data_IF_401349398799
#
_entry.id   IF_401349398799
#
_cell.length_a   1.000
_cell.length_b   1.000
_cell.length_c   1.000
_cell.angle_alpha   90.00
_cell.angle_beta   90.00
_cell.angle_gamma   90.00
#
_symmetry.space_group_name_H-M   'P 1'
#
loop_
_entity.id
_entity.type
_entity.pdbx_description
1 polymer ?
#
# COMPACT_ATOMS: atom_id res chain seq x y z
N UNK A 1 1.60 2.01 11.33
CA UNK A 1 2.73 1.49 11.33
C UNK A 1 3.94 1.77 12.25
N UNK A 2 4.19 2.61 12.86
CA UNK A 2 5.30 2.64 13.43
C UNK A 2 5.21 2.38 15.28
N UNK A 3 3.69 2.61 14.73
CA UNK A 3 2.67 2.43 16.03
C UNK A 3 2.58 0.80 16.62
N UNK A 4 2.19 0.27 15.42
CA UNK A 4 1.76 -0.98 15.71
C UNK A 4 3.04 -2.19 15.23
N UNK A 5 4.30 -1.58 15.07
CA UNK A 5 5.26 -2.75 14.63
C UNK A 5 4.98 -3.17 13.21
N UNK A 6 4.16 -2.77 12.70
CA UNK A 6 3.91 -3.59 11.25
C UNK A 6 4.27 -2.33 10.25
N UNK A 7 5.48 -3.18 9.77
CA UNK A 7 6.33 -2.43 8.93
C UNK A 7 5.88 -1.93 7.39
N UNK A 8 5.32 -0.82 7.04
CA UNK A 8 5.06 -0.37 5.71
C UNK A 8 5.90 -0.01 5.05
N UNK A 9 6.26 -0.17 3.47
CA UNK A 9 7.00 1.17 2.82
C UNK A 9 6.18 1.66 1.48
N UNK A 10 5.92 2.84 1.46
CA UNK A 10 5.65 3.60 0.35
C UNK A 10 6.49 3.08 -0.92
N UNK A 11 5.53 2.21 -1.77
CA UNK A 11 6.29 2.38 -3.11
C UNK A 11 6.01 3.93 -4.35
N UNK A 12 6.83 4.13 -5.35
CA UNK A 12 6.42 5.16 -5.68
C UNK A 12 4.72 4.77 -7.00
N UNK A 13 4.05 5.43 -7.39
CA UNK A 13 3.34 5.58 -8.30
C UNK A 13 3.69 6.64 -9.51
N UNK A 14 4.70 6.35 -9.98
CA UNK A 14 5.00 7.25 -11.48
C UNK A 14 4.27 6.63 -12.50
N UNK A 15 4.01 7.92 -13.17
CA UNK A 15 3.30 7.79 -14.48
C UNK A 15 4.22 6.98 -15.53
N UNK A 16 5.20 6.88 -15.51
CA UNK A 16 6.32 6.18 -16.47
C UNK A 16 5.66 4.51 -16.47
N UNK A 17 5.70 4.40 -15.80
CA UNK A 17 5.11 2.60 -15.56
C UNK A 17 3.57 2.08 -15.96
N UNK A 18 3.19 3.56 -16.54
CA UNK A 18 1.60 3.48 -17.15
C UNK A 18 2.19 2.94 -18.95
N UNK A 19 3.59 3.05 -19.29
CA UNK A 19 3.78 2.42 -20.84
C UNK A 19 3.56 0.90 -20.94
N UNK A 20 3.45 0.04 -19.69
CA UNK A 20 3.66 -1.38 -19.34
C UNK A 20 2.24 -1.79 -19.51
N UNK A 21 0.63 -0.76 -19.08
CA UNK A 21 -0.38 -1.25 -19.11
C UNK A 21 -1.13 -1.07 -20.57
N UNK A 22 -0.24 -0.53 -21.42
CA UNK A 22 -1.11 -0.38 -22.89
C UNK A 22 -1.87 -1.49 -23.50
N UNK A 23 -2.54 -1.25 -23.60
CA UNK A 23 -3.26 -2.58 -24.90
C UNK A 23 -3.86 -1.94 -25.97
N UNK A 24 -4.05 -2.64 -26.79
CA UNK A 24 -3.71 -2.74 -28.33
C UNK A 24 -5.72 -2.71 -28.60
N UNK A 25 -6.53 -3.36 -27.78
CA UNK A 25 -8.22 -3.38 -28.26
C UNK A 25 -8.50 -3.05 -26.89
N UNK A 26 -8.49 -2.38 -25.76
CA UNK A 26 -8.92 -1.68 -24.48
C UNK A 26 -8.56 -0.58 -23.65
N UNK A 27 -8.94 0.16 -22.93
CA UNK A 27 -8.35 0.98 -22.59
C UNK A 27 -6.91 0.50 -21.86
N UNK A 28 -6.67 -0.73 -20.79
CA UNK A 28 -5.56 -1.06 -20.00
C UNK A 28 -5.75 -2.48 -20.59
N UNK A 29 -4.54 -3.21 -19.74
CA UNK A 29 -4.07 -4.72 -19.27
C UNK A 29 -3.73 -4.44 -17.88
N UNK A 30 -4.18 -5.57 -17.47
CA UNK A 30 -4.17 -5.90 -16.01
C UNK A 30 -2.63 -6.50 -15.31
N UNK A 31 -1.89 -7.47 -16.80
CA UNK A 31 -0.16 -7.39 -16.37
C UNK A 31 0.82 -6.65 -17.27
N UNK A 32 1.47 -6.09 -17.04
CA UNK A 32 2.21 -5.75 -17.83
C UNK A 32 3.88 -6.28 -17.81
N UNK A 33 3.67 -7.36 -17.76
CA UNK A 33 5.16 -8.12 -17.17
C UNK A 33 5.22 -7.74 -15.94
N UNK A 34 6.69 -8.84 -15.67
CA UNK A 34 7.37 -8.83 -14.81
C UNK A 34 8.09 -7.99 -13.93
N UNK A 35 8.89 -6.85 -14.73
CA UNK A 35 9.53 -5.84 -13.77
C UNK A 35 8.29 -4.79 -13.18
N UNK A 36 8.89 -4.27 -11.88
CA UNK A 36 7.78 -3.36 -11.17
C UNK A 36 6.13 -4.27 -11.35
N UNK A 37 5.59 -4.89 -11.29
CA UNK A 37 4.34 -5.90 -10.94
C UNK A 37 3.79 -4.79 -10.09
N UNK A 38 4.14 -5.09 -8.84
CA UNK A 38 3.46 -4.25 -8.02
C UNK A 38 3.22 -2.58 -8.01
N UNK A 39 3.82 -2.06 -8.48
CA UNK A 39 3.53 -0.67 -9.03
C UNK A 39 2.63 -0.44 -9.99
N UNK A 40 2.80 -1.39 -11.24
CA UNK A 40 1.87 -1.45 -12.16
C UNK A 40 0.21 -1.82 -11.86
N UNK A 41 0.34 -2.92 -10.82
CA UNK A 41 -0.70 -3.50 -10.37
C UNK A 41 -1.65 -2.15 -9.38
N UNK A 42 -0.57 -1.45 -8.54
CA UNK A 42 -1.50 -0.09 -7.85
C UNK A 42 -2.00 0.95 -8.85
N UNK A 43 -1.05 1.04 -9.83
CA UNK A 43 -1.76 2.10 -10.83
C UNK A 43 -2.61 1.55 -11.53
N UNK A 44 -2.97 -0.10 -11.79
CA UNK A 44 -4.16 -0.78 -12.19
C UNK A 44 -5.50 -0.45 -11.72
N UNK A 45 -5.32 -0.33 -9.89
CA UNK A 45 -6.11 -0.02 -9.07
C UNK A 45 -6.89 1.13 -8.99
N UNK A 46 -5.36 2.52 -9.04
CA UNK A 46 -5.65 3.71 -9.40
C UNK A 46 -6.36 4.31 -10.24
N UNK A 47 -6.48 3.20 -11.30
CA UNK A 47 -7.15 3.85 -12.71
C UNK A 47 -9.00 4.48 -12.42
N UNK A 48 -9.11 3.20 -11.36
CA UNK A 48 -10.83 3.00 -10.74
C UNK A 48 -11.58 4.06 -9.82
N UNK A 49 -10.14 4.81 -9.05
CA UNK A 49 -10.57 5.34 -7.81
C UNK A 49 -10.50 7.09 -8.21
N UNK A 50 -11.31 7.82 -7.66
CA UNK A 50 -11.39 9.37 -8.06
C UNK A 50 -11.23 10.19 -6.82
N UNK A 51 -11.15 9.30 -5.38
CA UNK A 51 -11.42 9.86 -3.96
C UNK A 51 -10.14 9.23 -3.32
N UNK A 52 -9.52 10.54 -2.22
CA UNK A 52 -8.32 10.26 -1.56
C UNK A 52 -8.36 8.36 -1.73
N UNK A 53 -7.21 8.08 -1.39
CA UNK A 53 -6.91 6.24 -1.51
C UNK A 53 -5.38 5.80 -1.36
N UNK A 54 -5.19 4.99 -0.58
CA UNK A 54 -4.36 4.08 -0.60
C UNK A 54 -4.51 2.61 -1.00
N UNK A 55 -3.65 2.14 -1.46
CA UNK A 55 -3.64 0.52 -1.70
C UNK A 55 -2.18 -0.44 -0.81
N UNK A 56 -2.62 -0.72 0.46
CA UNK A 56 -1.71 -1.69 0.65
C UNK A 56 -1.40 -3.30 0.46
N UNK A 57 -0.28 -3.66 -0.31
CA UNK A 57 0.26 -4.74 -0.77
C UNK A 57 0.70 -5.74 0.10
N UNK A 58 0.07 -6.55 0.39
CA UNK A 58 0.33 -7.49 1.78
C UNK A 58 0.76 -9.12 1.23
N UNK A 59 0.78 -9.46 -0.15
CA UNK A 59 1.12 -10.75 -0.42
C UNK A 59 2.46 -10.96 0.21
N UNK A 60 3.40 -10.39 0.33
CA UNK A 60 4.49 -10.59 1.00
C UNK A 60 4.82 -11.14 2.48
N UNK A 61 3.60 -10.03 3.56
CA UNK A 61 3.78 -10.34 4.75
C UNK A 61 2.23 -11.18 5.39
N UNK A 62 1.43 -11.41 4.56
CA UNK A 62 -0.03 -11.98 4.96
C UNK A 62 0.33 -13.51 5.64
N UNK A 63 1.36 -14.53 4.73
CA UNK A 63 1.90 -15.66 4.94
C UNK A 63 3.20 -16.04 5.77
N UNK A 64 3.43 -16.65 6.62
CA UNK A 64 4.61 -17.20 7.01
C UNK A 64 4.87 -18.58 6.40
N UNK A 65 6.09 -18.73 5.87
CA UNK A 65 6.45 -19.95 4.53
C UNK A 65 7.53 -20.36 5.54
N UNK A 66 8.21 -21.48 5.21
CA UNK A 66 9.56 -22.06 5.67
C UNK A 66 10.43 -21.30 5.32
N UNK A 67 10.79 -20.84 4.39
CA UNK A 67 11.92 -19.63 4.15
C UNK A 67 11.31 -17.67 4.14
N UNK A 68 10.33 -17.05 5.06
CA UNK A 68 10.06 -16.49 5.16
C UNK A 68 11.07 -15.82 5.88
N UNK A 69 10.99 -14.38 5.85
CA UNK A 69 12.07 -13.23 6.17
C UNK A 69 12.14 -13.21 7.70
N UNK A 70 13.38 -12.97 8.70
CA UNK A 70 13.43 -12.94 10.01
C UNK A 70 12.35 -11.87 10.29
N UNK A 71 12.37 -10.63 9.79
CA UNK A 71 11.24 -9.95 10.28
C UNK A 71 9.58 -10.58 10.54
N UNK A 72 8.67 -11.29 9.76
CA UNK A 72 8.11 -12.44 10.25
C UNK A 72 8.08 -13.11 11.09
N UNK A 73 9.45 -13.34 11.80
CA UNK A 73 9.52 -14.31 12.73
C UNK A 73 9.46 -13.93 14.29
N UNK A 74 7.94 -13.67 14.93
CA UNK A 74 8.02 -12.48 15.56
C UNK A 74 7.77 -14.05 16.43
N UNK A 75 7.97 -13.54 18.18
CA UNK A 75 7.50 -14.44 19.14
C UNK A 75 5.52 -14.62 19.52
N UNK A 76 5.41 -13.93 18.97
CA UNK A 76 3.74 -14.03 18.90
C UNK A 76 2.71 -14.27 17.64
N UNK A 77 3.79 -14.77 16.57
CA UNK A 77 3.46 -15.28 15.46
C UNK A 77 3.67 -16.91 15.29
N UNK A 78 2.51 -17.21 13.94
CA UNK A 78 2.67 -18.88 14.07
C UNK A 78 4.11 -18.91 13.48
N UNK A 79 4.25 -20.49 13.51
CA UNK A 79 6.13 -20.83 13.07
C UNK A 79 5.47 -20.89 11.51
N UNK A 80 4.66 -21.41 11.14
CA UNK A 80 3.67 -21.35 10.00
C UNK A 80 2.36 -20.98 9.90
N UNK A 81 2.05 -19.99 8.54
CA UNK A 81 0.44 -19.36 8.69
C UNK A 81 0.51 -18.28 8.52
N UNK A 82 -0.83 -18.13 8.49
CA UNK A 82 -1.51 -16.65 8.49
C UNK A 82 -1.02 -15.47 9.69
N UNK A 83 -0.31 -14.30 9.32
CA UNK A 83 0.01 -13.68 10.16
C UNK A 83 -1.02 -12.26 10.65
N UNK A 84 -1.70 -12.28 9.91
CA UNK A 84 -3.06 -11.23 10.75
C UNK A 84 -2.87 -9.41 10.40
N UNK A 85 -1.83 -9.67 9.38
CA UNK A 85 -0.73 -8.46 8.64
C UNK A 85 -1.50 -7.87 8.42
N UNK A 86 -1.49 -6.02 9.09
CA UNK A 86 -2.27 -5.09 8.64
C UNK A 86 -3.63 -4.86 9.14
N UNK A 87 -3.86 -5.67 10.01
CA UNK A 87 -5.37 -5.56 11.07
C UNK A 87 -5.11 -4.64 12.46
N UNK A 88 -3.58 -4.60 12.67
CA UNK A 88 -3.10 -3.68 13.31
C UNK A 88 -3.09 -2.05 13.30
N UNK A 89 -2.71 -2.76 12.06
CA UNK A 89 -2.24 -0.78 11.11
C UNK A 89 -3.70 -0.11 10.92
N UNK A 90 -4.55 -0.90 10.38
CA UNK A 90 -6.02 -0.76 10.22
C UNK A 90 -6.94 -0.40 10.81
N UNK A 91 -6.72 -0.80 12.43
CA UNK A 91 -7.02 -0.32 13.49
C UNK A 91 -7.09 0.80 14.37
N UNK A 92 -5.74 1.13 14.02
CA UNK A 92 -5.11 2.16 14.27
C UNK A 92 -4.96 3.79 13.44
N UNK A 93 -5.18 2.79 12.82
CA UNK A 93 -5.73 4.41 11.37
C UNK A 93 -7.27 4.87 11.86
N UNK A 94 -7.91 3.51 12.27
CA UNK A 94 -9.40 4.28 12.36
C UNK A 94 -9.66 4.79 13.81
N UNK A 95 -8.52 3.95 14.86
CA UNK A 95 -8.45 4.87 16.03
C UNK A 95 -8.30 6.70 15.77
N UNK A 96 -7.23 7.00 14.75
CA UNK A 96 -6.71 8.22 14.77
C UNK A 96 -7.76 9.04 13.84
N UNK A 97 -8.26 8.25 13.14
CA UNK A 97 -9.44 9.07 12.06
C UNK A 97 -10.84 9.54 13.28
N UNK A 98 -10.98 7.98 14.27
CA UNK A 98 -12.38 9.01 15.01
C UNK A 98 -11.87 9.51 16.25
N UNK A 99 -10.56 9.99 16.57
CA UNK A 99 -10.23 11.09 17.24
C UNK A 99 -9.98 12.22 16.71
N UNK A 100 -9.70 12.30 15.63
CA UNK A 100 -9.19 13.66 14.86
C UNK A 100 -10.61 14.64 14.62
N UNK A 101 -9.89 16.11 15.01
CA UNK A 101 -11.24 17.08 15.14
C UNK A 101 -11.51 17.64 13.24
N UNK A 102 -12.49 17.71 13.01
CA UNK A 102 -12.96 18.26 11.74
C UNK A 102 -12.40 18.73 10.48
N UNK A 103 -10.74 19.82 11.44
CA UNK A 103 -9.94 20.23 10.26
C UNK A 103 -8.63 20.26 10.21
N UNK A 104 -8.30 18.95 11.02
CA UNK A 104 -7.59 17.52 11.22
C UNK A 104 -7.66 16.64 9.79
N UNK A 105 -9.04 15.99 10.24
CA UNK A 105 -9.57 15.40 9.52
C UNK A 105 -8.96 15.69 7.64
N UNK A 106 -9.49 16.87 6.95
CA UNK A 106 -9.41 17.46 6.10
C UNK A 106 -7.94 17.04 5.89
N UNK A 107 -6.58 17.78 6.73
CA UNK A 107 -4.85 17.58 6.25
C UNK A 107 -5.02 16.39 6.42
N UNK A 108 -5.35 15.25 6.90
CA UNK A 108 -5.16 13.78 7.35
C UNK A 108 -5.26 12.84 5.30
N UNK A 109 -6.87 13.81 5.00
CA UNK A 109 -7.56 12.91 4.17
C UNK A 109 -6.31 13.95 3.10
N UNK A 110 -6.01 14.84 2.94
CA UNK A 110 -5.04 15.71 1.70
C UNK A 110 -3.44 15.09 1.75
N UNK A 111 -3.23 14.48 2.81
CA UNK A 111 -1.87 14.17 3.36
C UNK A 111 -2.02 12.89 2.66
N UNK A 112 -3.09 11.65 3.01
CA UNK A 112 -3.22 10.35 2.38
C UNK A 112 -3.42 10.26 0.69
N UNK A 113 -3.91 11.60 0.54
CA UNK A 113 -4.21 11.20 -0.57
C UNK A 113 -2.97 12.04 -2.31
N UNK A 114 -1.64 12.85 -1.64
CA UNK A 114 -0.54 13.29 -1.74
C UNK A 114 0.86 12.53 -1.83
N UNK A 115 0.81 11.91 -0.58
CA UNK A 115 2.30 11.07 -0.11
C UNK A 115 2.07 9.81 -0.30
N UNK A 116 1.06 9.28 -1.39
CA UNK A 116 0.97 7.80 -2.14
C UNK A 116 1.64 8.04 -3.14
N UNK A 117 1.39 9.18 -4.10
CA UNK A 117 1.56 9.69 -5.26
C UNK A 117 2.93 10.36 -5.23
N UNK A 118 3.82 10.31 -5.01
CA UNK A 118 5.62 11.00 -5.31
C UNK A 118 5.51 11.72 -4.11
N UNK A 119 6.54 11.83 -3.60
CA UNK A 119 7.80 12.79 -2.73
C UNK A 119 8.33 13.17 -3.86
N UNK A 120 8.18 14.24 -4.36
CA UNK A 120 9.12 15.14 -4.93
C UNK A 120 9.27 16.27 -3.90
N UNK A 121 10.07 16.47 -3.11
CA UNK A 121 10.50 17.85 -2.04
C UNK A 121 10.87 18.93 -3.33
N UNK A 122 10.01 20.11 -3.45
CA UNK A 122 10.97 21.10 -4.56
C UNK A 122 12.18 21.34 -3.16
N UNK A 123 13.33 21.06 -3.85
CA UNK A 123 14.59 22.00 -4.15
C UNK A 123 15.74 20.86 -4.30
#
# INVERSE_FOLDING_TARGET
SERTGEKVWPLPLFSEYKIQMKSLMADMINAGGRPASTITAGLFLKHFVNVPWVHLDVAGTAWIEEDSTLYLHKPYLPKRGATGFGVQTLTEICRILGETSGADRRKLQEFLAQDLVGFLPGK
#
